data_IF_216899872219
#
_entry.id   IF_216899872219
#
_cell.length_a   1.000
_cell.length_b   1.000
_cell.length_c   1.000
_cell.angle_alpha   90.00
_cell.angle_beta   90.00
_cell.angle_gamma   90.00
#
_symmetry.space_group_name_H-M   'P 1'
#
loop_
_entity.id
_entity.type
_entity.pdbx_description
1 polymer ?
#
# COMPACT_ATOMS: atom_id res chain seq x y z
N UNK A 1 -7.66 52.77 -18.66
CA UNK A 1 -6.94 51.23 -18.56
C UNK A 1 -7.31 50.47 -19.50
N UNK A 2 -6.02 50.06 -19.66
CA UNK A 2 -5.96 49.26 -21.00
C UNK A 2 -5.20 47.57 -20.45
N UNK A 3 -6.05 46.66 -20.26
CA UNK A 3 -6.09 45.66 -19.91
C UNK A 3 -5.36 45.08 -21.04
N UNK A 4 -4.03 44.07 -20.69
CA UNK A 4 -3.03 43.70 -21.80
C UNK A 4 -4.03 42.37 -21.75
N UNK A 5 -4.04 41.39 -23.55
CA UNK A 5 -4.42 40.37 -23.47
C UNK A 5 -4.10 39.30 -22.88
N UNK A 6 -2.68 39.05 -22.65
CA UNK A 6 -1.82 38.18 -21.78
C UNK A 6 -2.37 38.34 -20.65
N UNK A 7 -3.15 39.21 -19.90
CA UNK A 7 -3.48 38.98 -18.42
C UNK A 7 -4.75 38.79 -18.47
N UNK A 8 -5.75 38.95 -19.10
CA UNK A 8 -6.82 38.22 -19.59
C UNK A 8 -6.90 36.98 -19.63
N UNK A 9 -6.01 36.34 -20.65
CA UNK A 9 -5.77 34.78 -20.62
C UNK A 9 -5.50 34.30 -19.37
N UNK A 10 -4.13 34.98 -18.51
CA UNK A 10 -3.77 33.91 -17.91
C UNK A 10 -4.75 33.60 -16.59
N UNK A 11 -5.81 35.10 -16.90
CA UNK A 11 -6.84 34.92 -15.68
C UNK A 11 -8.07 33.87 -15.55
N UNK A 12 -8.55 33.79 -17.08
CA UNK A 12 -9.55 32.45 -17.63
C UNK A 12 -8.59 31.37 -17.46
N UNK A 13 -8.09 30.98 -17.43
CA UNK A 13 -6.86 29.48 -17.31
C UNK A 13 -6.65 29.23 -16.49
N UNK A 14 -6.92 30.28 -14.70
CA UNK A 14 -6.85 29.52 -13.67
C UNK A 14 -8.07 29.33 -13.24
N UNK A 15 -9.42 29.76 -13.99
CA UNK A 15 -10.81 29.48 -13.60
C UNK A 15 -10.94 28.13 -13.97
N UNK A 16 -10.77 27.33 -15.42
CA UNK A 16 -10.64 26.00 -15.54
C UNK A 16 -10.11 24.89 -14.85
N UNK A 17 -9.42 25.10 -14.19
CA UNK A 17 -8.41 24.12 -13.14
C UNK A 17 -9.41 23.82 -11.91
N UNK A 18 -10.46 22.22 -12.51
CA UNK A 18 -11.13 22.01 -11.52
C UNK A 18 -10.44 21.01 -11.09
N UNK A 19 -11.03 20.35 -9.58
CA UNK A 19 -10.34 19.21 -8.75
C UNK A 19 -10.41 17.98 -10.19
N UNK A 20 -9.26 17.41 -9.46
CA UNK A 20 -9.38 16.47 -10.36
C UNK A 20 -9.62 15.01 -9.16
N UNK A 21 -10.72 14.19 -8.91
CA UNK A 21 -11.04 13.25 -8.27
C UNK A 21 -10.37 12.00 -8.34
N UNK A 22 -9.22 11.80 -8.31
CA UNK A 22 -8.26 10.65 -8.91
C UNK A 22 -8.25 9.39 -7.67
N UNK A 23 -8.48 8.33 -7.85
CA UNK A 23 -8.27 7.02 -6.79
C UNK A 23 -7.48 6.04 -7.83
N UNK A 24 -6.37 5.45 -6.26
CA UNK A 24 -5.34 4.71 -6.57
C UNK A 24 -5.92 3.38 -6.37
N UNK A 25 -5.99 2.56 -6.72
CA UNK A 25 -6.69 1.00 -6.57
C UNK A 25 -5.36 0.39 -6.71
N UNK A 26 -4.77 -0.34 -5.72
CA UNK A 26 -3.78 -1.70 -6.11
C UNK A 26 -4.60 -3.04 -5.92
N UNK A 27 -4.64 -3.48 -6.74
CA UNK A 27 -5.01 -5.01 -7.27
C UNK A 27 -3.93 -6.03 -6.33
N UNK A 28 -3.81 -5.97 -5.07
CA UNK A 28 -2.99 -7.55 -5.22
C UNK A 28 -4.41 -8.58 -4.51
N UNK A 29 -4.38 -9.51 -5.06
CA UNK A 29 -5.38 -10.30 -4.61
C UNK A 29 -5.30 -11.23 -3.47
N UNK A 30 -4.32 -11.24 -2.90
CA UNK A 30 -3.90 -12.43 -1.79
C UNK A 30 -2.46 -11.54 -0.97
N UNK A 31 -2.59 -11.87 0.45
CA UNK A 31 -1.03 -12.00 0.92
C UNK A 31 -0.15 -12.63 0.39
N UNK A 32 1.30 -11.75 0.15
CA UNK A 32 2.38 -12.92 -0.11
C UNK A 32 2.92 -13.25 1.55
N UNK A 33 2.55 -12.78 2.67
CA UNK A 33 2.73 -12.93 4.17
C UNK A 33 2.06 -12.65 5.19
N UNK A 34 2.07 -13.81 6.52
CA UNK A 34 1.77 -13.19 7.72
C UNK A 34 2.78 -13.28 8.79
N UNK A 35 3.12 -11.89 8.97
CA UNK A 35 4.66 -12.62 10.20
C UNK A 35 4.81 -11.04 10.25
N UNK A 36 5.75 -10.90 11.52
CA UNK A 36 6.19 -9.55 12.01
C UNK A 36 7.21 -9.10 11.57
N UNK A 37 6.93 -8.55 10.28
CA UNK A 37 8.11 -8.24 9.37
C UNK A 37 8.09 -6.51 9.61
N UNK A 38 8.72 -6.19 9.26
CA UNK A 38 8.57 -4.53 9.16
C UNK A 38 10.45 -3.86 9.11
N UNK A 39 10.96 -3.55 7.42
CA UNK A 39 12.24 -2.93 7.65
C UNK A 39 12.21 -2.01 7.43
N UNK A 40 11.06 -0.91 7.50
CA UNK A 40 11.46 0.41 8.06
C UNK A 40 11.44 0.89 9.41
N UNK A 41 10.54 0.21 10.31
CA UNK A 41 10.14 0.15 12.02
C UNK A 41 11.39 -0.43 13.14
N UNK A 42 11.44 -1.74 12.28
CA UNK A 42 12.11 -2.66 13.17
C UNK A 42 13.63 -3.59 12.02
N UNK A 43 14.20 -2.92 11.65
CA UNK A 43 15.08 -3.69 10.24
C UNK A 43 16.41 -4.46 10.88
N UNK A 44 15.59 -6.17 10.48
CA UNK A 44 16.61 -7.11 11.22
C UNK A 44 15.90 -7.92 12.35
N UNK A 45 15.09 -7.37 12.93
CA UNK A 45 14.42 -7.80 13.99
C UNK A 45 12.89 -8.16 13.67
N UNK A 46 12.16 -8.78 14.72
CA UNK A 46 10.80 -9.02 14.48
C UNK A 46 9.64 -7.75 14.94
N UNK A 47 9.13 -7.22 14.26
CA UNK A 47 8.01 -6.10 14.55
C UNK A 47 6.94 -6.45 15.75
N UNK A 48 6.77 -5.37 16.53
CA UNK A 48 6.36 -5.25 17.67
C UNK A 48 4.88 -5.92 17.41
N UNK A 49 4.43 -5.98 15.91
CA UNK A 49 3.29 -6.80 15.99
C UNK A 49 2.77 -7.49 14.58
N UNK A 50 1.86 -8.33 14.26
CA UNK A 50 1.71 -9.11 12.83
C UNK A 50 1.39 -8.43 11.88
N UNK A 51 2.05 -8.39 10.13
CA UNK A 51 1.49 -7.70 9.64
C UNK A 51 0.83 -8.46 8.55
N UNK A 52 -0.24 -8.23 7.59
CA UNK A 52 -0.65 -8.97 6.84
C UNK A 52 0.17 -7.87 5.16
N UNK A 53 1.03 -9.24 4.86
CA UNK A 53 1.63 -8.46 3.85
C UNK A 53 1.63 -8.89 2.23
N UNK A 54 1.94 -7.90 1.25
CA UNK A 54 0.81 -7.91 0.01
C UNK A 54 2.44 -7.33 -0.94
N UNK A 55 1.94 -7.31 -1.71
CA UNK A 55 3.14 -6.99 -3.25
C UNK A 55 4.27 -7.92 -3.35
N UNK A 56 5.56 -7.17 -3.46
CA UNK A 56 6.70 -8.22 -3.75
C UNK A 56 7.11 -9.20 -3.09
N UNK A 57 7.43 -10.87 -3.17
CA UNK A 57 7.70 -11.80 -2.39
C UNK A 57 9.38 -11.45 -2.09
N UNK A 58 9.58 -10.37 -2.50
CA UNK A 58 11.09 -10.10 -1.84
C UNK A 58 11.31 -9.39 -0.44
N UNK A 59 9.73 -9.07 0.32
CA UNK A 59 9.68 -8.70 1.46
C UNK A 59 10.79 -9.22 2.99
N UNK A 60 11.39 -8.99 3.44
CA UNK A 60 11.80 -9.26 4.73
C UNK A 60 12.52 -8.37 5.69
N UNK A 61 12.80 -8.74 6.92
CA UNK A 61 13.14 -7.58 8.06
C UNK A 61 14.43 -6.96 7.64
N UNK A 62 15.24 -7.46 6.79
CA UNK A 62 15.96 -6.68 5.79
C UNK A 62 16.10 -6.14 4.32
N UNK A 63 15.25 -6.10 3.65
CA UNK A 63 14.34 -5.74 2.59
C UNK A 63 14.97 -4.32 2.30
N UNK A 64 15.60 -3.97 1.25
CA UNK A 64 16.07 -2.98 0.34
C UNK A 64 15.51 -2.73 -1.25
N UNK A 65 15.66 -1.53 -1.43
CA UNK A 65 14.84 -1.56 -2.97
C UNK A 65 15.31 -2.38 -4.16
N UNK A 66 16.48 -2.62 -3.94
CA UNK A 66 16.93 -3.72 -4.81
C UNK A 66 16.78 -5.65 -4.30
N UNK A 67 16.33 -5.69 -3.29
CA UNK A 67 15.62 -6.78 -2.53
C UNK A 67 14.04 -6.70 -3.17
N UNK A 68 13.13 -6.05 -3.13
CA UNK A 68 12.10 -5.67 -3.13
C UNK A 68 11.95 -5.68 -5.06
N UNK A 69 12.67 -5.11 -5.33
CA UNK A 69 12.51 -4.76 -7.32
C UNK A 69 13.42 -5.98 -7.75
N UNK A 70 14.05 -6.49 -7.25
CA UNK A 70 14.87 -7.61 -7.87
C UNK A 70 14.00 -9.18 -7.10
N UNK A 71 12.91 -8.88 -7.04
CA UNK A 71 12.03 -10.39 -6.23
C UNK A 71 11.64 -10.69 -7.58
N UNK A 72 11.16 -12.51 -7.53
CA UNK A 72 10.80 -13.37 -8.70
C UNK A 72 8.87 -12.75 -9.00
N UNK A 73 8.26 -12.82 -8.00
CA UNK A 73 7.07 -12.47 -7.82
C UNK A 73 6.13 -11.28 -7.08
N UNK A 74 4.97 -10.75 -7.15
CA UNK A 74 4.24 -10.15 -6.81
C UNK A 74 2.77 -10.42 -6.60
N UNK A 75 2.40 -10.48 -5.55
CA UNK A 75 0.93 -10.76 -5.46
C UNK A 75 -0.39 -10.00 -6.43
N UNK A 76 0.26 -8.34 -6.79
CA UNK A 76 -0.32 -7.43 -7.41
C UNK A 76 -0.36 -7.63 -8.74
N UNK A 77 -1.46 -6.92 -9.18
CA UNK A 77 -1.95 -7.73 -10.93
C UNK A 77 -0.89 -6.64 -11.52
N UNK A 78 -0.36 -5.20 -11.15
CA UNK A 78 0.75 -4.96 -11.83
C UNK A 78 1.81 -5.98 -11.84
N UNK A 79 2.40 -6.53 -12.68
CA UNK A 79 3.22 -7.41 -12.03
C UNK A 79 4.64 -6.77 -11.98
N UNK A 80 5.00 -5.10 -12.33
CA UNK A 80 5.92 -4.32 -12.70
C UNK A 80 5.86 -3.99 -11.27
N UNK A 81 4.92 -3.99 -10.52
CA UNK A 81 5.03 -3.26 -9.01
C UNK A 81 5.46 -4.45 -7.95
N UNK A 82 6.74 -4.20 -7.47
CA UNK A 82 7.03 -5.56 -6.40
C UNK A 82 7.42 -3.84 -5.30
N UNK A 83 6.44 -3.13 -4.91
CA UNK A 83 6.28 -2.20 -3.95
C UNK A 83 5.91 -3.74 -2.48
N UNK A 84 6.81 -3.05 -1.70
CA UNK A 84 5.63 -3.95 -0.43
C UNK A 84 4.40 -3.25 0.18
N UNK A 85 3.77 -4.07 0.58
CA UNK A 85 2.19 -2.97 1.01
C UNK A 85 1.95 -3.90 2.65
N UNK A 86 2.62 -3.74 4.16
CA UNK A 86 2.20 -4.20 5.22
C UNK A 86 1.55 -3.57 6.24
N UNK A 87 0.44 -4.11 6.12
CA UNK A 87 -0.13 -3.62 7.37
C UNK A 87 -0.71 -4.50 8.67
N UNK A 88 -1.24 -3.80 9.97
CA UNK A 88 -0.99 -4.60 11.05
C UNK A 88 -2.54 -6.03 10.35
N UNK A 89 -1.85 -6.77 11.32
CA UNK A 89 -2.95 -8.62 10.64
C UNK A 89 -4.03 -7.72 11.68
N UNK A 90 -5.35 -8.20 11.06
CA UNK A 90 -6.57 -7.75 12.34
C UNK A 90 -6.76 -9.57 12.91
N UNK A 91 -7.27 -9.17 13.86
CA UNK A 91 -8.02 -10.57 14.44
C UNK A 91 -8.78 -10.53 15.58
N UNK A 92 -9.88 -11.40 15.32
CA UNK A 92 -10.87 -11.62 16.29
C UNK A 92 -10.45 -11.41 17.47
N UNK A 93 -11.59 -11.58 18.51
CA UNK A 93 -11.55 -12.16 19.86
C UNK A 93 -12.56 -12.22 20.19
N UNK A 94 -12.82 -13.79 20.38
CA UNK A 94 -13.78 -14.83 20.89
C UNK A 94 -14.54 -13.96 22.36
N UNK A 95 -16.14 -13.24 22.51
CA UNK A 95 -16.19 -13.33 23.49
C UNK A 95 -16.70 -13.91 25.02
N UNK A 96 -16.48 -15.46 24.65
CA UNK A 96 -17.32 -16.36 25.34
C UNK A 96 -15.67 -17.15 25.60
N UNK A 97 -14.94 -17.64 24.98
CA UNK A 97 -13.14 -18.19 25.16
C UNK A 97 -12.19 -17.04 25.37
N UNK A 98 -12.41 -16.00 24.78
CA UNK A 98 -11.25 -14.93 25.05
C UNK A 98 -10.35 -15.40 24.10
N UNK A 99 -9.97 -16.67 23.38
CA UNK A 99 -9.49 -16.77 22.28
C UNK A 99 -9.35 -16.38 20.75
N UNK A 100 -8.28 -15.82 19.90
CA UNK A 100 -8.19 -14.66 19.49
C UNK A 100 -7.80 -15.65 17.77
N UNK A 101 -8.48 -15.38 17.23
CA UNK A 101 -8.34 -15.68 15.58
C UNK A 101 -7.83 -14.53 14.52
N UNK A 102 -7.14 -14.88 13.58
CA UNK A 102 -6.90 -14.36 12.40
C UNK A 102 -8.01 -13.84 11.58
N UNK A 103 -8.90 -12.45 11.35
CA UNK A 103 -9.54 -12.24 10.38
C UNK A 103 -8.88 -12.07 8.89
N UNK A 104 -10.01 -13.49 8.20
CA UNK A 104 -9.28 -13.77 7.05
C UNK A 104 -9.63 -12.72 5.84
N UNK A 105 -8.55 -12.15 5.11
CA UNK A 105 -8.42 -11.19 3.48
C UNK A 105 -9.13 -12.29 2.62
N UNK A 106 -10.23 -11.67 2.32
CA UNK A 106 -10.78 -12.14 0.72
C UNK A 106 -10.86 -11.60 -0.12
N UNK A 107 -9.81 -11.65 -1.79
CA UNK A 107 -9.98 -10.74 -2.07
C UNK A 107 -8.53 -9.44 -1.88
N UNK A 108 -8.13 -9.36 -1.46
CA UNK A 108 -6.87 -8.58 -0.94
C UNK A 108 -6.88 -7.67 -0.54
N UNK A 109 -6.01 -6.31 -0.89
CA UNK A 109 -6.55 -5.64 -0.80
C UNK A 109 -7.24 -4.41 -1.56
N UNK A 110 -8.39 -5.14 -2.22
CA UNK A 110 -9.57 -4.86 -3.20
C UNK A 110 -11.02 -4.36 -2.69
N UNK A 111 -10.92 -5.58 -1.41
CA UNK A 111 -12.60 -5.11 -1.12
C UNK A 111 -13.08 -3.87 -0.95
#
# INVERSE_FOLDING_TARGET
MKFNAIQLSVSVGALLVSSVDAFWRMECQGRVGLARVDPLMNPGEAATHVHAIHGSSGISPSADFAALTGADCTSCRVTQDKSAYWTPALYFQDSATGEFEIVEQVGGMLA
#
